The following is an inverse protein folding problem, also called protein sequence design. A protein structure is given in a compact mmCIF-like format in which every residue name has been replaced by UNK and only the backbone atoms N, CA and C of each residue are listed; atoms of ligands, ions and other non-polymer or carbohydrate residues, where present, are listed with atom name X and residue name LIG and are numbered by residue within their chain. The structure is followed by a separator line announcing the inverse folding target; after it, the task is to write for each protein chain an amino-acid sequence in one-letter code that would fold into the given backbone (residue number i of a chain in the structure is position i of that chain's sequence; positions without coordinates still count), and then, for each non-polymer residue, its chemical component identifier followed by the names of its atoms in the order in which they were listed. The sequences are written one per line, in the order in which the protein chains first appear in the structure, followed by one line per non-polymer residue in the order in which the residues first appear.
data_IF_244044405046
#
_entry.id   IF_244044405046
#
_cell.length_a   1.000
_cell.length_b   1.000
_cell.length_c   1.000
_cell.angle_alpha   90.00
_cell.angle_beta   90.00
_cell.angle_gamma   90.00
#
_symmetry.space_group_name_H-M   'P 1'
#
loop_
_entity.id
_entity.type
_entity.pdbx_description
1 polymer ?
#
# COMPACT_ATOMS: atom_id res chain seq x y z
N UNK A 1 -27.83 4.40 35.88
CA UNK A 1 -27.96 4.77 34.17
C UNK A 1 -25.84 4.14 33.42
N UNK A 2 -25.83 2.96 33.12
CA UNK A 2 -24.38 2.90 32.51
C UNK A 2 -23.47 3.76 31.52
N UNK A 3 -22.72 3.97 31.85
CA UNK A 3 -22.14 5.13 31.06
C UNK A 3 -22.01 4.93 29.64
N UNK A 4 -22.56 5.47 28.49
CA UNK A 4 -22.20 4.90 27.20
C UNK A 4 -20.70 4.75 26.86
N UNK A 5 -20.48 3.74 26.36
CA UNK A 5 -18.91 3.50 25.76
C UNK A 5 -19.11 3.89 24.26
N UNK A 6 -17.75 5.02 24.41
CA UNK A 6 -17.42 5.26 23.16
C UNK A 6 -17.09 4.29 22.13
N UNK A 7 -17.12 4.36 21.18
CA UNK A 7 -17.07 3.30 20.28
C UNK A 7 -15.21 3.37 20.00
N UNK A 8 -14.69 2.03 20.53
CA UNK A 8 -13.41 1.94 20.42
C UNK A 8 -12.29 1.90 19.57
N UNK A 9 -12.04 2.80 18.93
CA UNK A 9 -11.16 3.47 18.27
C UNK A 9 -10.09 2.20 17.67
N UNK A 10 -9.75 1.84 18.79
CA UNK A 10 -8.67 0.77 19.10
C UNK A 10 -9.10 -0.68 17.85
N UNK A 11 -9.88 -0.94 18.29
CA UNK A 11 -11.27 -2.24 17.04
C UNK A 11 -10.92 -1.19 15.74
N UNK A 12 -11.66 -0.06 15.75
CA UNK A 12 -11.73 0.12 14.49
C UNK A 12 -10.24 0.66 13.64
N UNK A 13 -9.31 0.75 14.10
CA UNK A 13 -8.03 0.79 13.20
C UNK A 13 -7.78 -0.90 13.08
N UNK A 14 -7.90 -1.70 13.88
CA UNK A 14 -7.60 -3.01 13.28
C UNK A 14 -8.52 -3.42 12.52
N UNK A 15 -10.01 -3.08 12.17
CA UNK A 15 -10.72 -3.36 11.64
C UNK A 15 -9.93 -2.51 10.09
N UNK A 16 -9.90 -1.63 10.07
CA UNK A 16 -9.57 -0.93 8.50
C UNK A 16 -7.37 -1.52 8.47
N UNK A 17 -7.09 -2.06 9.02
CA UNK A 17 -5.82 -3.19 9.13
C UNK A 17 -6.27 -4.16 8.16
N UNK A 18 -7.31 -4.61 8.75
CA UNK A 18 -7.84 -5.82 8.14
C UNK A 18 -8.48 -5.94 6.52
N UNK A 19 -8.64 -4.87 6.39
CA UNK A 19 -9.25 -4.28 4.88
C UNK A 19 -7.87 -3.77 4.21
N UNK A 20 -6.91 -2.83 4.46
CA UNK A 20 -5.65 -2.72 4.21
C UNK A 20 -5.57 -4.56 3.35
N UNK A 21 -5.16 -5.12 3.90
CA UNK A 21 -4.32 -6.74 3.63
C UNK A 21 -5.21 -6.88 2.69
N UNK A 22 -6.62 -6.77 2.27
CA UNK A 22 -7.02 -6.99 1.38
C UNK A 22 -6.43 -6.02 0.04
N UNK A 23 -6.64 -5.27 -0.22
CA UNK A 23 -5.92 -4.18 -0.98
C UNK A 23 -4.52 -4.19 -1.32
N UNK A 24 -3.90 -4.70 -0.54
CA UNK A 24 -2.49 -5.61 -0.53
C UNK A 24 -2.31 -6.87 -1.42
N UNK A 25 -3.29 -7.62 -1.00
CA UNK A 25 -3.27 -9.07 -2.09
C UNK A 25 -4.48 -8.67 -3.22
N UNK A 26 -4.57 -7.56 -3.77
CA UNK A 26 -4.82 -6.91 -5.09
C UNK A 26 -4.35 -6.53 -5.27
N UNK A 27 -3.11 -5.95 -5.02
CA UNK A 27 -2.08 -5.67 -5.70
C UNK A 27 -0.88 -6.73 -6.05
N UNK A 28 -1.09 -7.72 -5.15
CA UNK A 28 -0.05 -8.89 -5.70
C UNK A 28 -0.74 -9.75 -6.67
N UNK A 29 -1.91 -9.69 -6.97
CA UNK A 29 -2.96 -10.61 -7.89
C UNK A 29 -2.62 -10.09 -9.11
N UNK A 30 -2.63 -8.20 -8.81
CA UNK A 30 -2.38 -7.37 -10.78
C UNK A 30 -0.86 -8.14 -10.99
N UNK A 31 0.08 -8.13 -10.06
CA UNK A 31 1.35 -8.39 -10.81
C UNK A 31 1.19 -9.42 -11.33
N UNK A 32 0.59 -10.53 -10.63
CA UNK A 32 1.20 -12.15 -10.74
C UNK A 32 -0.13 -11.92 -12.23
N UNK A 33 -0.77 -11.77 -13.19
CA UNK A 33 -1.44 -11.24 -14.30
C UNK A 33 -0.73 -10.82 -15.25
N UNK A 34 -0.01 -9.14 -14.65
CA UNK A 34 0.91 -8.39 -15.26
C UNK A 34 2.16 -9.37 -15.88
N UNK A 35 2.53 -10.45 -14.60
CA UNK A 35 3.92 -11.39 -15.00
C UNK A 35 3.40 -12.43 -16.22
N UNK A 36 1.76 -13.13 -16.38
CA UNK A 36 1.74 -13.82 -16.69
C UNK A 36 1.46 -13.32 -18.55
N UNK A 37 1.54 -11.96 -18.70
CA UNK A 37 1.12 -11.54 -19.84
C UNK A 37 2.53 -11.08 -20.59
N UNK A 38 3.44 -10.27 -19.31
CA UNK A 38 4.82 -10.19 -20.21
C UNK A 38 5.15 -11.51 -20.50
N UNK A 39 4.67 -12.37 -19.88
CA UNK A 39 5.87 -14.07 -20.55
C UNK A 39 4.92 -14.33 -21.67
N UNK A 40 4.04 -14.15 -21.89
CA UNK A 40 3.14 -14.29 -22.96
C UNK A 40 4.02 -13.26 -24.28
N UNK A 41 3.95 -12.18 -23.86
CA UNK A 41 4.55 -11.33 -25.26
C UNK A 41 6.00 -11.51 -25.22
N UNK A 42 6.68 -12.18 -24.15
CA UNK A 42 8.24 -12.89 -24.55
C UNK A 42 8.13 -14.61 -25.55
N UNK A 43 7.17 -15.14 -25.59
CA UNK A 43 6.52 -16.18 -26.30
C UNK A 43 6.39 -15.74 -27.44
N UNK A 44 6.25 -14.20 -28.34
CA UNK A 44 6.07 -14.05 -29.29
C UNK A 44 7.66 -13.32 -30.18
N UNK A 45 8.45 -13.47 -29.22
CA UNK A 45 9.89 -13.08 -29.60
C UNK A 45 10.80 -14.43 -30.20
N UNK A 46 11.23 -14.19 -31.07
CA UNK A 46 12.29 -15.04 -31.77
C UNK A 46 13.89 -14.86 -30.75
N UNK A 47 13.65 -14.49 -29.70
CA UNK A 47 14.46 -14.29 -28.67
C UNK A 47 15.37 -16.10 -28.39
N UNK A 48 16.81 -15.64 -28.86
CA UNK A 48 17.51 -16.50 -28.81
C UNK A 48 18.33 -16.09 -27.71
N UNK A 49 18.40 -17.71 -26.47
CA UNK A 49 19.13 -17.02 -25.47
C UNK A 49 20.83 -17.02 -25.53
N UNK A 50 21.44 -15.86 -25.63
CA UNK A 50 22.88 -15.76 -25.19
C UNK A 50 23.15 -15.60 -23.79
N UNK A 51 23.79 -16.35 -23.66
CA UNK A 51 24.11 -16.43 -21.99
C UNK A 51 25.23 -15.30 -21.57
N UNK A 52 25.57 -14.51 -22.57
CA UNK A 52 26.42 -12.85 -22.56
C UNK A 52 25.40 -11.78 -22.58
N UNK A 53 24.26 -11.66 -23.40
CA UNK A 53 23.82 -10.78 -23.41
C UNK A 53 21.95 -10.65 -22.94
N UNK A 54 21.88 -9.86 -21.90
CA UNK A 54 20.41 -10.04 -21.27
C UNK A 54 19.44 -9.63 -22.00
N UNK A 55 17.87 -9.91 -21.60
CA UNK A 55 16.64 -10.04 -22.78
C UNK A 55 16.52 -7.96 -22.35
N UNK A 56 16.27 -7.87 -23.91
CA UNK A 56 16.08 -6.49 -23.83
C UNK A 56 15.07 -5.71 -24.77
N UNK A 57 13.68 -5.46 -24.26
CA UNK A 57 12.46 -5.23 -24.73
C UNK A 57 13.15 -4.04 -25.74
N UNK A 58 13.70 -3.29 -26.02
CA UNK A 58 14.18 -2.58 -27.51
C UNK A 58 14.33 -3.42 -28.30
N UNK A 59 15.05 -4.34 -28.17
CA UNK A 59 15.60 -5.43 -29.27
C UNK A 59 14.29 -6.12 -30.25
N UNK A 60 13.24 -6.15 -29.87
CA UNK A 60 12.37 -6.79 -29.70
C UNK A 60 10.51 -5.53 -30.46
N UNK A 61 11.44 -4.60 -31.15
CA UNK A 61 10.01 -3.74 -31.70
C UNK A 61 8.72 -4.33 -31.95
N UNK A 62 8.80 -4.99 -32.50
CA UNK A 62 7.73 -5.72 -32.56
C UNK A 62 6.29 -5.95 -31.10
N UNK A 63 6.71 -6.41 -30.23
CA UNK A 63 6.31 -6.11 -28.68
C UNK A 63 6.05 -4.86 -27.96
N UNK A 64 6.76 -3.68 -28.68
CA UNK A 64 6.52 -2.47 -28.54
C UNK A 64 5.16 -1.79 -27.91
N UNK A 65 4.08 -2.15 -28.59
CA UNK A 65 2.71 -2.04 -28.48
C UNK A 65 2.31 -2.66 -27.36
N UNK A 66 2.73 -3.88 -26.94
CA UNK A 66 2.11 -4.83 -25.57
C UNK A 66 3.05 -4.34 -25.08
N UNK A 67 4.36 -3.68 -24.69
CA UNK A 67 4.70 -3.65 -23.50
C UNK A 67 3.95 -1.94 -22.85
N UNK A 68 3.88 -1.56 -24.39
CA UNK A 68 2.85 -0.18 -23.66
C UNK A 68 1.55 -0.86 -23.45
N UNK A 69 0.68 -0.91 -23.78
CA UNK A 69 -0.33 -1.79 -22.95
C UNK A 69 -0.67 -2.01 -21.57
N UNK A 70 0.41 -3.17 -21.66
CA UNK A 70 1.60 -3.81 -20.25
C UNK A 70 1.32 -2.45 -18.79
N UNK A 71 2.35 -1.22 -19.60
CA UNK A 71 2.24 -0.59 -18.50
C UNK A 71 1.12 0.59 -18.45
N UNK A 72 0.28 0.87 -19.41
CA UNK A 72 -0.93 1.26 -19.33
C UNK A 72 -2.01 0.52 -18.26
N UNK A 73 -2.13 -0.75 -18.65
CA UNK A 73 -2.78 -1.81 -17.53
C UNK A 73 -2.39 -1.43 -16.01
N UNK A 74 -0.77 -1.78 -16.07
CA UNK A 74 -0.32 -1.97 -14.41
C UNK A 74 -0.77 0.10 -14.26
N UNK A 75 -0.75 0.89 -14.86
CA UNK A 75 -1.75 2.24 -13.93
C UNK A 75 -2.64 2.42 -13.96
N UNK A 76 -3.45 1.75 -14.75
CA UNK A 76 -5.09 2.13 -14.65
C UNK A 76 -5.44 0.37 -13.25
N UNK A 77 -4.51 -0.85 -13.44
CA UNK A 77 -5.52 -1.89 -12.56
C UNK A 77 -5.06 -1.14 -10.64
N UNK A 78 -3.56 -1.00 -10.97
CA UNK A 78 -3.23 -0.72 -9.45
C UNK A 78 -3.78 0.97 -9.01
N UNK A 79 -3.79 1.69 -10.06
CA UNK A 79 -4.89 2.88 -9.62
C UNK A 79 -6.10 2.97 -9.84
N UNK A 80 -7.12 2.02 -9.62
CA UNK A 80 -8.27 1.38 -9.82
C UNK A 80 -8.51 0.88 -7.77
N UNK A 81 -6.92 0.41 -7.60
CA UNK A 81 -7.29 -0.51 -6.03
C UNK A 81 -6.98 1.40 -5.37
N UNK A 82 -6.13 1.78 -5.71
CA UNK A 82 -6.00 3.02 -4.89
C UNK A 82 -6.90 4.05 -4.66
N UNK A 83 -7.54 4.26 -6.17
CA UNK A 83 -8.54 5.50 -5.68
C UNK A 83 -9.83 4.91 -4.97
N UNK A 84 -10.25 3.50 -5.48
CA UNK A 84 -11.69 2.51 -5.12
C UNK A 84 -11.32 2.24 -3.80
N UNK A 85 -10.15 1.83 -3.21
CA UNK A 85 -9.86 2.07 -2.01
C UNK A 85 -9.87 3.39 -0.46
N UNK A 86 -9.19 4.67 -1.24
CA UNK A 86 -8.97 5.86 -1.01
C UNK A 86 -10.61 6.31 -0.51
N UNK A 87 -11.52 6.04 -1.41
CA UNK A 87 -13.34 6.18 -1.57
C UNK A 87 -13.96 5.71 -0.45
N UNK A 88 -13.59 4.33 -0.52
CA UNK A 88 -13.79 2.90 0.57
C UNK A 88 -13.69 3.52 1.96
N UNK A 89 -12.70 3.87 1.93
CA UNK A 89 -11.70 3.94 3.43
C UNK A 89 -12.23 5.43 4.10
N UNK A 90 -12.48 6.28 3.29
CA UNK A 90 -12.83 7.53 3.65
C UNK A 90 -14.62 7.67 3.86
N UNK A 91 -15.52 6.37 3.19
CA UNK A 91 -16.25 6.08 3.90
C UNK A 91 -16.73 5.55 5.26
N UNK A 92 -15.95 4.39 5.22
CA UNK A 92 -15.39 4.08 6.89
C UNK A 92 -15.22 4.41 7.80
N UNK A 93 -14.62 5.70 7.75
CA UNK A 93 -14.07 6.73 8.33
C UNK A 93 -15.04 7.74 9.24
N UNK A 94 -15.48 8.03 7.87
CA UNK A 94 -17.08 8.83 8.62
C UNK A 94 -18.37 8.26 8.49
N UNK A 95 -18.83 6.76 8.78
CA UNK A 95 -19.34 6.45 9.01
C UNK A 95 -19.12 5.75 10.67
N UNK A 96 -17.82 5.80 10.93
CA UNK A 96 -17.24 5.56 12.15
C UNK A 96 -17.25 7.24 13.13
N UNK A 97 -17.04 7.82 12.14
CA UNK A 97 -17.49 9.65 12.76
C UNK A 97 -19.03 9.55 13.44
N UNK A 98 -19.87 9.37 12.52
CA UNK A 98 -21.30 9.23 12.46
C UNK A 98 -21.54 8.39 13.41
N UNK A 99 -21.16 7.20 13.89
CA UNK A 99 -21.50 6.76 15.11
C UNK A 99 -21.30 7.03 16.37
N UNK A 100 -19.69 8.42 16.45
CA UNK A 100 -19.66 9.01 17.47
C UNK A 100 -20.30 9.77 18.01
N UNK A 101 -20.34 10.86 16.87
CA UNK A 101 -21.37 12.09 17.22
C UNK A 101 -22.99 11.35 17.67
N UNK A 102 -23.23 10.53 17.11
CA UNK A 102 -24.94 10.18 17.61
C UNK A 102 -25.02 9.62 19.06
N UNK A 103 -23.47 8.73 19.56
CA UNK A 103 -23.36 8.08 20.73
C UNK A 103 -23.32 9.86 21.55
N UNK A 104 -22.81 10.54 21.20
CA UNK A 104 -22.67 11.66 22.07
C UNK A 104 -24.00 12.61 22.46
N UNK A 105 -24.64 12.78 20.93
CA UNK A 105 -25.87 13.24 21.23
C UNK A 105 -26.46 12.70 22.05
N UNK A 106 -26.93 11.23 21.93
CA UNK A 106 -28.00 10.81 22.82
C UNK A 106 -27.60 10.44 24.03
N UNK A 107 -26.08 10.45 24.41
CA UNK A 107 -25.59 10.83 25.91
C UNK A 107 -26.38 11.91 26.60
N UNK A 108 -26.35 12.84 25.93
CA UNK A 108 -26.50 14.44 26.69
C UNK A 108 -27.87 14.62 26.46
N UNK A 109 -28.70 14.22 25.41
CA UNK A 109 -30.05 14.00 25.62
C UNK A 109 -30.29 15.56 24.57
N UNK A 110 -29.23 15.95 23.54
CA UNK A 110 -29.05 17.00 23.04
C UNK A 110 -29.48 16.85 21.69
N UNK A 111 -30.26 17.91 21.14
CA UNK A 111 -31.13 18.36 20.16
C UNK A 111 -30.27 19.00 19.15
N UNK A 112 -30.05 18.82 18.01
CA UNK A 112 -29.59 19.94 17.16
C UNK A 112 -30.23 20.43 15.60
N UNK A 113 -29.74 21.78 15.76
CA UNK A 113 -30.75 22.15 14.51
C UNK A 113 -30.25 21.97 13.35
N UNK A 114 -31.42 22.11 11.83
CA UNK A 114 -30.55 21.03 10.83
C UNK A 114 -29.45 21.61 9.71
N UNK A 115 -28.87 23.08 10.24
CA UNK A 115 -27.84 23.82 10.02
C UNK A 115 -26.28 22.97 10.54
N UNK A 116 -26.54 22.82 12.06
CA UNK A 116 -25.69 21.63 12.84
C UNK A 116 -25.51 20.43 12.17
N UNK A 117 -26.81 19.70 12.02
CA UNK A 117 -26.76 18.86 11.84
C UNK A 117 -26.11 18.04 10.36
N UNK A 118 -26.17 19.25 9.37
CA UNK A 118 -25.47 19.08 8.19
C UNK A 118 -24.42 18.84 8.04
N UNK A 119 -23.18 20.02 9.18
CA UNK A 119 -21.89 19.97 9.42
C UNK A 119 -21.66 18.81 10.01
N UNK A 120 -22.41 18.68 10.84
CA UNK A 120 -21.74 17.46 11.73
C UNK A 120 -21.64 16.16 10.78
N UNK A 121 -22.78 15.41 9.84
CA UNK A 121 -22.75 14.67 8.97
C UNK A 121 -22.65 14.71 7.61
N UNK A 122 -21.61 16.09 7.08
CA UNK A 122 -21.18 15.69 6.41
C UNK A 122 -19.49 14.91 5.45
N UNK A 123 -20.16 14.37 4.55
CA UNK A 123 -18.96 13.76 3.43
C UNK A 123 -18.01 13.78 3.72
N UNK A 124 -17.97 15.05 3.09
CA UNK A 124 -16.80 15.60 2.76
C UNK A 124 -16.45 14.72 1.37
N UNK A 125 -17.19 14.91 0.52
CA UNK A 125 -16.79 14.17 -0.74
C UNK A 125 -15.63 15.24 -1.54
N UNK A 126 -15.73 16.62 -1.69
CA UNK A 126 -15.08 17.40 -2.54
C UNK A 126 -13.59 17.66 -1.96
N UNK A 127 -13.23 17.49 -0.85
CA UNK A 127 -12.31 16.86 0.25
C UNK A 127 -11.66 15.62 -0.34
N UNK A 128 -12.43 14.60 -0.84
CA UNK A 128 -12.02 13.56 -1.00
C UNK A 128 -11.44 13.41 -2.46
N UNK A 129 -12.10 13.90 -3.14
CA UNK A 129 -11.28 14.81 -4.17
C UNK A 129 -9.93 15.23 -5.21
N UNK A 130 -10.44 16.44 -3.30
CA UNK A 130 -8.87 17.17 -3.48
C UNK A 130 -7.93 16.16 -3.12
N UNK A 131 -8.15 15.22 -1.79
CA UNK A 131 -6.91 14.18 -1.81
C UNK A 131 -6.66 13.63 -3.10
N UNK A 132 -7.22 13.04 -3.53
CA UNK A 132 -7.27 12.05 -4.98
C UNK A 132 -6.04 12.62 -5.63
N UNK A 133 -6.32 14.09 -5.89
CA UNK A 133 -6.02 14.90 -6.73
C UNK A 133 -4.77 15.70 -6.59
N UNK A 134 -4.10 15.70 -4.99
CA UNK A 134 -3.59 16.15 -4.34
C UNK A 134 -2.10 15.89 -5.32
N UNK A 135 -0.65 16.64 -5.25
CA UNK A 135 0.34 16.33 -5.49
C UNK A 135 1.05 16.49 -3.91
N UNK A 136 1.57 15.26 -4.20
CA UNK A 136 3.10 14.72 -2.97
C UNK A 136 4.30 14.89 -3.08
N UNK A 137 5.17 15.86 -2.70
CA UNK A 137 6.23 16.23 -3.93
C UNK A 137 6.56 16.34 -5.68
N UNK A 138 5.23 17.36 -5.61
CA UNK A 138 4.92 17.63 -7.23
C UNK A 138 4.68 16.55 -8.22
N UNK A 139 4.56 15.08 -7.26
CA UNK A 139 3.63 14.14 -8.04
C UNK A 139 2.16 13.52 -7.44
N UNK A 140 1.13 13.55 -8.61
CA UNK A 140 0.10 12.76 -8.21
C UNK A 140 0.53 11.39 -8.11
N UNK A 141 -1.38 10.68 -7.82
CA UNK A 141 -0.88 9.33 -8.06
C UNK A 141 -0.39 8.19 -8.83
N UNK A 142 -1.30 9.10 -9.93
CA UNK A 142 -1.23 9.04 -11.28
C UNK A 142 0.52 8.90 -12.12
N UNK A 143 1.25 9.96 -11.60
CA UNK A 143 2.21 9.97 -11.94
C UNK A 143 3.52 9.38 -11.25
N UNK A 144 3.13 8.85 -10.03
CA UNK A 144 3.71 7.82 -8.96
C UNK A 144 4.01 6.18 -9.86
N UNK A 145 2.59 6.48 -10.43
CA UNK A 145 2.15 4.92 -11.27
C UNK A 145 2.93 4.52 -12.02
N UNK A 146 3.02 5.64 -13.15
CA UNK A 146 3.80 5.22 -14.56
C UNK A 146 5.47 5.35 -14.28
N UNK A 147 6.07 6.34 -13.21
CA UNK A 147 7.07 6.12 -12.48
C UNK A 147 7.44 4.22 -12.57
N UNK A 148 6.56 4.05 -11.59
CA UNK A 148 6.73 2.54 -11.23
C UNK A 148 6.78 1.36 -12.39
N UNK A 149 5.74 1.90 -13.22
CA UNK A 149 5.46 0.99 -14.17
C UNK A 149 6.65 1.13 -15.33
N UNK A 150 7.47 1.99 -15.28
CA UNK A 150 8.43 1.98 -16.16
C UNK A 150 9.86 1.09 -14.99
N UNK A 151 9.88 1.02 -14.18
CA UNK A 151 10.56 0.57 -13.22
C UNK A 151 10.39 -0.84 -13.08
N UNK A 152 8.69 -1.25 -13.39
CA UNK A 152 8.60 -2.86 -13.59
C UNK A 152 8.86 -3.43 -14.67
N UNK A 153 8.76 -2.37 -15.88
CA UNK A 153 9.78 -3.14 -16.94
C UNK A 153 10.98 -3.24 -17.18
N UNK A 154 11.79 -2.36 -16.24
CA UNK A 154 13.25 -2.86 -16.64
C UNK A 154 13.20 -3.78 -15.28
N UNK A 155 12.11 -4.71 -14.07
CA UNK A 155 12.51 -5.37 -13.45
C UNK A 155 11.80 -6.56 -14.19
N UNK A 156 11.50 -6.55 -15.38
CA UNK A 156 10.99 -7.61 -15.97
C UNK A 156 12.14 -8.48 -16.87
N UNK A 157 12.82 -7.15 -17.20
CA UNK A 157 14.06 -7.53 -18.80
C UNK A 157 14.87 -7.94 -17.96
N UNK A 158 15.35 -7.98 -16.62
CA UNK A 158 16.36 -8.64 -15.79
C UNK A 158 15.57 -9.76 -15.53
N UNK A 159 14.18 -10.23 -15.06
CA UNK A 159 13.85 -11.47 -14.28
C UNK A 159 13.61 -12.33 -15.28
N UNK A 160 13.38 -12.30 -17.07
CA UNK A 160 13.34 -12.88 -18.04
C UNK A 160 14.48 -12.93 -18.65
N UNK A 161 15.71 -12.44 -18.12
CA UNK A 161 16.98 -12.80 -18.83
C UNK A 161 17.57 -13.62 -17.72
N UNK A 162 16.97 -13.86 -16.39
CA UNK A 162 17.36 -14.78 -15.56
C UNK A 162 16.37 -16.04 -15.49
N UNK A 163 15.29 -16.28 -16.04
CA UNK A 163 14.27 -17.27 -15.95
C UNK A 163 14.46 -17.97 -17.23
N UNK A 164 14.38 -17.00 -18.28
CA UNK A 164 14.45 -17.97 -19.43
C UNK A 164 15.43 -18.82 -19.86
N UNK A 165 14.82 -20.10 -20.12
CA UNK A 165 15.51 -21.35 -20.72
C UNK A 165 14.57 -21.28 -21.92
N UNK A 166 15.64 -22.79 -22.90
CA UNK A 166 14.97 -22.70 -24.39
C UNK A 166 13.62 -23.84 -24.03
N UNK A 167 12.65 -23.12 -24.86
CA UNK A 167 11.40 -24.86 -24.23
C UNK A 167 10.94 -24.27 -23.03
N UNK A 168 10.49 -23.09 -22.79
CA UNK A 168 9.51 -22.88 -21.80
C UNK A 168 8.35 -21.89 -21.92
N UNK A 169 7.44 -22.47 -21.61
CA UNK A 169 5.83 -22.49 -21.84
C UNK A 169 6.21 -20.95 -20.99
N UNK A 170 5.04 -19.99 -21.18
CA UNK A 170 4.79 -18.82 -20.81
C UNK A 170 4.20 -19.22 -19.22
N UNK A 171 3.47 -20.00 -18.78
CA UNK A 171 3.09 -20.39 -17.31
C UNK A 171 3.89 -20.93 -16.64
N UNK A 172 5.25 -21.53 -17.51
CA UNK A 172 6.38 -21.94 -16.35
C UNK A 172 7.18 -20.31 -16.05
N UNK A 173 7.38 -19.44 -17.42
CA UNK A 173 7.86 -18.19 -17.24
C UNK A 173 7.43 -17.14 -16.18
N UNK A 174 6.43 -17.17 -16.63
CA UNK A 174 5.54 -16.82 -15.73
C UNK A 174 5.93 -16.97 -14.27
N UNK A 175 5.34 -17.91 -14.19
CA UNK A 175 6.11 -18.55 -12.31
C UNK A 175 7.51 -18.34 -12.10
N UNK A 176 8.88 -18.40 -12.91
CA UNK A 176 9.77 -17.95 -12.88
C UNK A 176 10.29 -16.75 -12.89
N UNK A 177 9.49 -15.58 -13.15
CA UNK A 177 9.93 -14.17 -12.91
C UNK A 177 8.76 -14.23 -11.86
N UNK A 178 8.03 -14.14 -11.68
CA UNK A 178 6.99 -14.04 -10.29
C UNK A 178 8.34 -14.40 -8.78
N UNK A 179 8.96 -15.88 -9.24
CA UNK A 179 10.07 -16.06 -8.21
C UNK A 179 10.86 -15.09 -7.87
N UNK A 180 11.32 -14.73 -8.61
CA UNK A 180 12.54 -13.41 -9.15
C UNK A 180 11.74 -12.30 -8.45
N UNK A 181 10.99 -11.83 -9.16
CA UNK A 181 10.20 -10.62 -8.06
C UNK A 181 9.83 -10.03 -6.87
N UNK A 182 10.06 -12.10 -6.08
CA UNK A 182 9.65 -11.69 -4.97
C UNK A 182 10.45 -11.96 -3.93
N UNK A 183 11.70 -12.39 -4.95
CA UNK A 183 13.21 -12.45 -4.57
C UNK A 183 13.82 -11.73 -4.79
N UNK A 184 14.27 -10.24 -4.55
CA UNK A 184 14.96 -9.40 -5.20
C UNK A 184 16.37 -9.37 -4.90
N UNK A 185 16.79 -10.04 -3.50
CA UNK A 185 17.96 -10.42 -3.29
C UNK A 185 18.58 -11.91 -4.49
N UNK A 186 17.83 -12.33 -4.50
CA UNK A 186 18.30 -13.37 -5.41
C UNK A 186 18.15 -12.92 -6.95
N UNK A 187 17.20 -12.15 -7.32
CA UNK A 187 17.38 -11.91 -8.50
C UNK A 187 18.14 -10.59 -9.26
N UNK A 188 18.94 -9.98 -8.07
CA UNK A 188 20.06 -9.14 -8.01
C UNK A 188 21.28 -9.82 -8.39
N UNK A 189 21.48 -11.34 -7.27
CA UNK A 189 22.78 -12.00 -7.45
C UNK A 189 23.03 -12.77 -8.78
N UNK A 190 22.01 -13.41 -9.24
CA UNK A 190 21.68 -13.78 -10.42
C UNK A 190 22.14 -13.21 -11.68
N UNK A 191 21.39 -12.05 -11.94
CA UNK A 191 21.73 -11.05 -12.65
C UNK A 191 23.12 -10.88 -13.05
N UNK A 192 23.79 -10.37 -11.66
CA UNK A 192 25.50 -9.91 -11.60
C UNK A 192 26.42 -11.14 -11.77
N UNK A 193 25.72 -12.14 -10.84
CA UNK A 193 26.64 -13.92 -11.29
C UNK A 193 26.58 -14.03 -12.93
N UNK A 194 25.63 -13.96 -13.86
CA UNK A 194 25.29 -14.15 -15.32
C UNK A 194 25.76 -13.11 -16.11
N UNK A 195 25.26 -12.13 -16.12
CA UNK A 195 26.20 -10.93 -16.98
C UNK A 195 27.14 -10.29 -16.39
N UNK A 196 27.79 -10.24 -15.32
CA UNK A 196 28.75 -9.55 -14.70
C UNK A 196 28.37 -8.22 -14.72
N UNK A 197 27.47 -7.33 -14.55
CA UNK A 197 26.54 -6.26 -14.47
C UNK A 197 25.49 -5.97 -13.13
N UNK A 198 25.83 -4.90 -12.04
CA UNK A 198 24.78 -4.74 -11.12
C UNK A 198 23.37 -4.61 -12.05
N UNK A 199 22.64 -5.60 -11.15
CA UNK A 199 21.19 -5.34 -11.26
C UNK A 199 20.91 -4.02 -10.74
N UNK A 200 19.51 -3.21 -11.50
CA UNK A 200 19.01 -2.31 -11.42
C UNK A 200 17.50 -2.19 -11.17
N UNK A 201 17.00 -3.32 -11.08
CA UNK A 201 15.85 -3.69 -10.42
C UNK A 201 16.02 -2.83 -8.75
N UNK A 202 14.48 -2.99 -8.67
CA UNK A 202 14.09 -1.60 -7.37
C UNK A 202 12.99 -2.21 -6.78
N UNK A 203 12.62 -3.40 -6.65
CA UNK A 203 11.10 -4.14 -5.71
C UNK A 203 9.90 -3.52 -6.17
N UNK A 204 9.38 -2.89 -7.60
CA UNK A 204 8.76 -2.57 -7.56
C UNK A 204 7.26 -2.81 -7.26
N UNK A 205 6.91 -3.87 -6.42
CA UNK A 205 5.74 -4.63 -6.30
C UNK A 205 5.50 -4.50 -4.71
N UNK A 206 6.98 -4.42 -4.34
CA UNK A 206 6.50 -3.64 -2.48
C UNK A 206 6.61 -2.51 -3.03
N UNK A 207 6.73 -1.51 -3.93
CA UNK A 207 6.68 0.18 -3.84
C UNK A 207 5.03 0.78 -4.31
N UNK A 208 4.79 -0.51 -5.03
CA UNK A 208 3.03 -0.22 -5.39
C UNK A 208 2.23 -0.95 -4.11
N UNK A 209 2.44 -1.76 -3.34
CA UNK A 209 1.68 -2.35 -2.31
C UNK A 209 2.07 -1.11 -1.31
N UNK A 210 3.09 -0.31 -0.91
CA UNK A 210 3.25 0.22 -0.08
C UNK A 210 2.49 1.65 -0.66
N UNK A 211 3.00 2.00 -2.02
CA UNK A 211 1.76 3.00 -1.92
C UNK A 211 0.42 2.69 -1.93
N UNK A 212 -0.08 1.65 -2.58
CA UNK A 212 -1.27 1.82 -2.31
C UNK A 212 -1.95 1.74 -0.94
N UNK A 213 -1.13 1.08 -0.16
CA UNK A 213 -1.81 1.15 1.79
C UNK A 213 -1.68 2.41 2.07
N UNK A 214 -0.23 3.11 1.97
CA UNK A 214 -0.53 4.49 2.27
C UNK A 214 -1.18 5.32 2.04
N UNK A 215 -2.10 5.48 1.22
CA UNK A 215 -2.68 5.98 0.28
C UNK A 215 -4.29 6.09 0.72
N UNK A 216 -4.43 4.89 0.91
CA UNK A 216 -5.70 4.33 1.30
C UNK A 216 -5.84 4.68 2.96
N UNK A 217 -4.44 4.42 3.73
CA UNK A 217 -4.79 4.71 5.01
C UNK A 217 -4.90 6.05 5.30
N UNK A 218 -4.03 6.73 4.68
CA UNK A 218 -4.13 8.54 4.88
C UNK A 218 -5.09 8.95 4.56
N UNK A 219 -5.73 8.72 3.28
CA UNK A 219 -7.76 8.11 3.26
C UNK A 219 -8.26 8.55 4.28
N UNK A 220 -8.53 7.55 5.17
CA UNK A 220 -9.18 7.31 6.55
C UNK A 220 -9.03 8.09 7.13
N UNK A 221 -7.32 8.83 7.86
CA UNK A 221 -7.34 9.31 8.66
C UNK A 221 -7.81 10.74 8.09
N UNK A 222 -7.44 11.49 6.98
CA UNK A 222 -8.07 12.71 6.63
C UNK A 222 -9.58 13.06 6.76
N UNK A 223 -10.36 12.09 6.70
CA UNK A 223 -11.63 12.07 6.52
C UNK A 223 -11.93 11.81 7.88
N UNK A 224 -11.62 11.30 8.97
CA UNK A 224 -11.20 11.17 10.00
C UNK A 224 -11.07 12.50 11.08
N UNK A 225 -9.90 13.21 10.68
CA UNK A 225 -9.41 14.40 11.24
C UNK A 225 -10.40 15.29 10.65
N UNK A 226 -10.90 15.87 9.15
CA UNK A 226 -12.03 16.79 8.82
C UNK A 226 -13.24 16.46 9.85
N UNK A 227 -13.76 15.27 9.96
CA UNK A 227 -14.82 15.03 10.89
C UNK A 227 -14.73 15.49 12.08
N UNK A 228 -13.42 15.38 12.89
CA UNK A 228 -12.99 15.52 14.32
C UNK A 228 -13.62 17.23 14.39
N UNK A 229 -12.71 18.34 13.09
CA UNK A 229 -13.02 19.65 13.40
C UNK A 229 -14.20 20.00 12.83
N UNK A 230 -15.26 19.57 12.42
CA UNK A 230 -16.40 19.74 12.35
C UNK A 230 -17.39 19.30 13.70
N UNK A 231 -16.80 18.72 14.76
CA UNK A 231 -17.36 18.29 15.98
C UNK A 231 -17.04 19.41 16.77
N UNK A 232 -18.11 20.07 17.42
CA UNK A 232 -17.65 21.25 18.57
C UNK A 232 -17.41 20.15 19.68
N UNK A 233 -17.59 19.31 20.18
CA UNK A 233 -17.29 18.66 21.41
C UNK A 233 -15.88 17.88 21.19
N UNK A 234 -15.25 17.83 20.11
CA UNK A 234 -13.98 17.09 20.06
C UNK A 234 -13.11 18.37 20.08
N UNK A 235 -11.87 18.54 21.35
CA UNK A 235 -11.12 19.39 21.77
C UNK A 235 -9.39 19.10 20.95
N UNK A 236 -9.34 17.92 20.90
CA UNK A 236 -8.03 17.32 20.42
C UNK A 236 -8.04 15.65 20.38
N UNK A 237 -7.08 15.27 20.04
CA UNK A 237 -6.65 13.59 20.02
C UNK A 237 -5.51 13.77 20.94
N UNK A 238 -5.03 11.91 21.09
CA UNK A 238 -4.01 11.61 21.84
C UNK A 238 -3.33 10.16 20.34
N UNK A 239 -2.29 10.81 20.00
CA UNK A 239 -1.76 10.13 19.33
C UNK A 239 -0.97 8.50 19.92
N UNK A 240 -0.88 7.91 20.05
CA UNK A 240 -0.11 6.57 20.93
C UNK A 240 0.54 6.20 19.73
N UNK A 241 1.63 5.65 20.69
CA UNK A 241 2.76 4.76 19.98
C UNK A 241 1.84 3.24 20.15
N UNK A 242 2.10 2.29 19.13
CA UNK A 242 2.35 0.45 19.27
C UNK A 242 3.01 0.30 20.31
N UNK A 243 2.55 -0.62 21.17
CA UNK A 243 2.58 -1.51 22.36
C UNK A 243 3.88 -2.29 21.97
N UNK A 244 4.45 -2.27 20.76
CA UNK A 244 5.44 -3.56 19.83
C UNK A 244 6.52 -2.73 18.44
N UNK A 245 6.82 -1.75 19.51
CA UNK A 245 7.23 -0.71 19.16
C UNK A 245 9.11 -1.63 18.99
N UNK A 246 8.78 -2.65 18.48
CA UNK A 246 10.41 -3.50 18.58
C UNK A 246 10.76 -3.39 16.85
N UNK A 247 11.84 -3.77 16.77
CA UNK A 247 12.56 -4.50 15.14
C UNK A 247 13.28 -5.47 16.16
N UNK A 248 13.45 -6.47 15.50
CA UNK A 248 14.10 -7.84 15.66
C UNK A 248 14.39 -8.41 17.28
N UNK A 249 13.12 -7.93 18.57
CA UNK A 249 12.75 -7.68 19.46
C UNK A 249 13.29 -7.07 20.21
N UNK A 250 14.05 -5.92 19.81
CA UNK A 250 15.02 -4.72 20.57
C UNK A 250 13.64 -3.54 20.41
N UNK A 251 13.39 -2.79 21.36
CA UNK A 251 12.63 -1.55 21.25
C UNK A 251 13.77 -1.03 20.12
N UNK A 252 13.58 -0.02 19.83
CA UNK A 252 13.75 1.36 18.01
C UNK A 252 12.78 2.11 18.53
N UNK A 253 13.94 3.39 17.92
CA UNK A 253 13.38 4.75 18.41
C UNK A 253 12.79 5.28 16.95
N UNK A 254 11.78 5.94 16.57
CA UNK A 254 12.01 6.90 15.34
C UNK A 254 11.00 7.84 15.45
N UNK A 255 10.98 9.12 14.56
CA UNK A 255 10.05 10.26 15.01
C UNK A 255 8.64 9.74 15.16
N UNK A 256 8.33 8.57 15.73
CA UNK A 256 6.72 8.41 16.27
C UNK A 256 6.69 8.58 17.81
N UNK A 257 8.08 7.92 18.50
CA UNK A 257 8.31 8.64 19.81
C UNK A 257 8.38 9.98 20.30
N UNK A 258 9.01 10.42 19.58
CA UNK A 258 9.28 11.84 19.88
C UNK A 258 8.03 12.98 19.38
N UNK A 259 7.04 12.43 18.41
CA UNK A 259 5.88 13.43 18.08
C UNK A 259 4.53 12.25 18.80
N UNK A 260 4.93 11.75 19.41
CA UNK A 260 3.33 10.74 20.35
C UNK A 260 2.81 11.76 21.36
N UNK A 261 1.85 12.10 21.55
CA UNK A 261 1.18 12.66 22.60
C UNK A 261 -0.11 13.18 21.99
N UNK A 262 -0.38 14.28 22.80
CA UNK A 262 -1.72 14.90 22.66
C UNK A 262 -1.53 16.16 21.80
N UNK A 263 -2.58 16.35 20.62
CA UNK A 263 -2.68 17.36 19.62
C UNK A 263 -3.90 18.31 19.79
N UNK A 264 -4.31 19.31 19.68
CA UNK A 264 -5.51 19.68 19.61
C UNK A 264 -6.15 19.38 17.95
N UNK A 265 -7.69 19.48 17.91
CA UNK A 265 -8.10 19.01 16.79
C UNK A 265 -7.76 19.49 15.33
N UNK A 266 -7.18 21.21 15.40
CA UNK A 266 -6.79 21.44 14.36
C UNK A 266 -5.55 20.93 13.33
N UNK A 267 -4.89 19.93 14.24
CA UNK A 267 -3.53 19.35 13.78
C UNK A 267 -3.78 18.24 13.09
N UNK A 268 -3.53 18.37 12.21
CA UNK A 268 -3.59 17.75 10.74
C UNK A 268 -2.62 16.31 10.44
N UNK A 269 -2.76 14.99 11.10
CA UNK A 269 -2.56 13.97 11.15
C UNK A 269 -2.48 12.98 10.49
N UNK A 270 -2.09 12.41 9.21
CA UNK A 270 -2.22 11.63 8.25
C UNK A 270 -1.18 10.16 8.29
N UNK A 271 -0.03 10.07 9.39
CA UNK A 271 0.75 9.43 9.49
C UNK A 271 2.09 9.79 8.98
N UNK A 272 2.97 9.54 9.96
CA UNK A 272 4.26 10.46 10.11
C UNK A 272 5.14 9.81 9.20
N UNK A 273 5.30 8.49 8.93
CA UNK A 273 5.60 7.91 7.52
C UNK A 273 4.59 7.46 7.22
N UNK A 274 5.08 6.51 5.76
CA UNK A 274 4.31 5.52 5.07
C UNK A 274 4.27 3.88 5.80
N UNK A 275 2.86 3.26 5.51
CA UNK A 275 2.61 2.25 6.23
C UNK A 275 2.79 2.69 7.67
N UNK A 276 2.10 3.77 8.37
CA UNK A 276 2.02 4.43 9.98
C UNK A 276 0.91 3.03 10.51
N UNK A 277 1.05 1.88 11.18
CA UNK A 277 -0.27 1.15 11.75
C UNK A 277 -0.28 1.44 13.04
N UNK A 278 -1.56 0.98 13.51
CA UNK A 278 -2.01 0.68 14.75
C UNK A 278 -1.03 -0.45 15.48
N UNK A 279 -1.26 -0.12 16.52
CA UNK A 279 -0.59 -1.40 17.39
C UNK A 279 -1.36 -2.71 17.32
N UNK A 280 -2.18 -3.31 16.40
CA UNK A 280 -3.10 -4.01 16.41
C UNK A 280 -2.53 -4.85 14.82
N UNK A 281 -1.73 -4.06 14.59
CA UNK A 281 -1.16 -4.79 12.77
C UNK A 281 -0.70 -5.91 12.92
N UNK A 282 -1.06 -6.48 11.86
CA UNK A 282 -0.66 -8.33 11.36
C UNK A 282 0.59 -8.28 10.63
N UNK A 283 1.70 -9.01 10.86
CA UNK A 283 2.68 -9.32 9.75
C UNK A 283 2.68 -10.68 8.84
N UNK A 284 3.09 -10.16 8.01
CA UNK A 284 2.41 -12.04 7.02
C UNK A 284 4.55 -12.14 7.48
N UNK A 285 4.19 -13.66 8.05
CA UNK A 285 5.12 -14.44 8.70
C UNK A 285 5.14 -15.80 7.37
N UNK A 286 6.12 -16.54 7.49
CA UNK A 286 6.00 -17.73 6.78
C UNK A 286 5.11 -19.02 7.43
N UNK A 287 5.01 -18.13 8.58
CA UNK A 287 3.47 -19.70 9.16
C UNK A 287 2.64 -18.26 8.97
N UNK A 288 1.80 -18.04 8.18
CA UNK A 288 0.38 -17.24 8.15
C UNK A 288 0.76 -15.22 8.63
N UNK A 289 -0.28 -15.19 9.08
CA UNK A 289 -0.48 -13.50 9.52
C UNK A 289 -0.49 -13.97 11.34
N UNK A 290 0.08 -13.31 11.43
CA UNK A 290 0.70 -12.93 13.06
C UNK A 290 0.13 -11.54 13.80
N UNK A 291 -0.19 -10.79 14.65
CA UNK A 291 -0.28 -9.84 15.31
C UNK A 291 1.46 -9.76 15.15
N UNK A 292 2.04 -8.48 15.00
CA UNK A 292 3.54 -8.03 15.49
C UNK A 292 3.67 -8.75 16.62
N UNK A 293 2.82 -8.60 17.86
CA UNK A 293 3.83 -9.38 19.27
C UNK A 293 3.48 -10.78 19.57
N UNK A 294 3.19 -11.01 18.51
CA UNK A 294 3.10 -12.66 18.66
C UNK A 294 3.58 -13.08 17.36
N UNK A 295 4.51 -12.49 16.53
CA UNK A 295 5.75 -12.63 15.66
C UNK A 295 7.42 -13.46 16.96
N UNK A 296 7.65 -14.46 16.26
CA UNK A 296 8.36 -15.10 17.24
C UNK A 296 10.05 -15.09 16.05
N UNK A 297 10.99 -15.06 17.29
CA UNK A 297 12.69 -14.97 16.32
C UNK A 297 12.87 -15.49 15.15
N UNK A 298 12.11 -16.49 15.00
CA UNK A 298 11.93 -17.79 14.09
C UNK A 298 11.19 -17.90 13.13
N UNK A 299 10.09 -16.57 12.97
CA UNK A 299 9.56 -16.50 12.17
C UNK A 299 9.81 -15.49 11.04
N UNK A 300 10.51 -15.94 9.46
CA UNK A 300 10.79 -15.03 8.16
C UNK A 300 9.34 -14.30 7.82
N UNK A 301 9.56 -12.97 8.32
CA UNK A 301 8.64 -11.58 8.30
C UNK A 301 8.73 -12.09 6.55
N UNK A 302 7.38 -11.57 5.46
CA UNK A 302 8.12 -10.98 4.63
C UNK A 302 8.41 -9.48 4.64
N UNK A 303 9.24 -9.36 5.22
CA UNK A 303 9.67 -7.97 5.24
C UNK A 303 10.95 -7.26 4.18
N UNK A 304 10.60 -5.93 4.00
CA UNK A 304 11.34 -5.24 2.94
C UNK A 304 12.92 -5.30 3.83
N UNK A 305 13.68 -6.00 3.28
CA UNK A 305 15.18 -5.11 3.24
C UNK A 305 15.42 -4.28 2.94
N UNK A 306 15.51 -2.73 4.24
CA UNK A 306 15.67 -1.60 4.00
C UNK A 306 17.14 -1.19 3.35
N UNK A 307 18.01 -2.06 3.39
CA UNK A 307 19.64 -1.90 2.94
C UNK A 307 19.87 -1.81 0.76
#
# INVERSE_FOLDING_TARGET
MAKPKTPNQKRKYGELNKRLVKYVMLVESIYEDLNLEAAKIVGITDFTIDSDRPFMWSDYPQTRKRIRDLQERFVEDIGAVIYSGTSEEWKNSNEVQDLLANKVLQTYGATIGKEKYEILYQPNNDALKAFQQRKDKGFTISDKLWNQSTLYKQELEEAISCAIQKGTSAITLSKQISKYLLDFPQLQKDYKERFGKASRAMDCEYRSIRLAASEINMAYRQAENLRWQQMDFVVGYEIKLSNNHTCNGKPFQDICDILAGKYPKDFQWTGWHPLCYSDDSEVLTNRGWKLFKDVLDDDLILSLNPN
#
